data_IF_437226210614
#
_entry.id   IF_437226210614
#
_cell.length_a   1.000
_cell.length_b   1.000
_cell.length_c   1.000
_cell.angle_alpha   90.00
_cell.angle_beta   90.00
_cell.angle_gamma   90.00
#
_symmetry.space_group_name_H-M   'P 1'
#
loop_
_entity.id
_entity.type
_entity.pdbx_description
1 polymer ?
#
# COMPACT_ATOMS: atom_id res chain seq x y z
N UNK A 1 -18.62 0.67 -0.06
CA UNK A 1 -17.53 -0.57 0.01
C UNK A 1 -16.93 -0.56 0.69
N UNK A 2 -16.20 0.30 1.17
CA UNK A 2 -15.58 0.37 2.88
C UNK A 2 -16.19 -0.01 4.17
N UNK A 3 -17.41 0.75 4.11
CA UNK A 3 -18.43 -0.13 5.30
C UNK A 3 -18.64 -1.36 5.41
N UNK A 4 -18.55 -1.79 4.06
CA UNK A 4 -19.44 -3.24 3.78
C UNK A 4 -17.77 -4.50 4.16
N UNK A 5 -17.35 -4.14 3.64
CA UNK A 5 -15.94 -4.91 4.17
C UNK A 5 -15.47 -4.59 5.84
N UNK A 6 -15.43 -3.25 6.09
CA UNK A 6 -15.06 -3.33 7.07
C UNK A 6 -16.11 -4.24 8.50
N UNK A 7 -17.33 -3.69 8.34
CA UNK A 7 -18.17 -5.23 8.54
C UNK A 7 -17.63 -6.24 9.16
N UNK A 8 -17.73 -7.09 7.36
CA UNK A 8 -17.03 -7.97 7.34
C UNK A 8 -16.06 -8.29 8.42
N UNK A 9 -14.91 -7.87 7.94
CA UNK A 9 -13.99 -7.66 8.57
C UNK A 9 -13.75 -7.98 10.26
N UNK A 10 -15.10 -6.85 10.92
CA UNK A 10 -15.02 -6.92 12.53
C UNK A 10 -15.51 -7.62 12.80
N UNK A 11 -16.43 -8.65 12.38
CA UNK A 11 -16.34 -10.52 12.77
C UNK A 11 -15.48 -10.77 13.53
N UNK A 12 -14.21 -11.15 12.59
CA UNK A 12 -13.03 -11.26 12.92
C UNK A 12 -12.35 -10.63 13.74
N UNK A 13 -12.36 -9.51 13.90
CA UNK A 13 -11.86 -8.94 15.25
C UNK A 13 -12.17 -8.86 16.31
N UNK A 14 -13.56 -8.85 16.45
CA UNK A 14 -13.91 -9.12 17.39
C UNK A 14 -14.43 -10.50 18.45
N UNK A 15 -14.32 -11.11 17.16
CA UNK A 15 -13.91 -12.94 17.44
C UNK A 15 -12.56 -12.94 18.64
N UNK A 16 -11.46 -12.58 17.85
CA UNK A 16 -9.89 -12.32 18.41
C UNK A 16 -9.82 -11.25 19.51
N UNK A 17 -10.72 -10.01 19.91
CA UNK A 17 -10.78 -9.84 21.30
C UNK A 17 -11.58 -9.98 22.32
N UNK A 18 -12.79 -11.67 22.02
CA UNK A 18 -13.36 -12.44 22.79
C UNK A 18 -12.13 -13.58 23.25
N UNK A 19 -11.48 -14.13 22.49
CA UNK A 19 -10.45 -14.97 22.33
C UNK A 19 -9.38 -14.59 23.14
N UNK A 20 -9.08 -13.06 23.71
CA UNK A 20 -7.54 -12.79 24.26
C UNK A 20 -8.99 -11.59 25.52
N UNK A 21 -9.96 -11.93 26.27
CA UNK A 21 -10.16 -10.96 26.95
C UNK A 21 -10.75 -9.91 26.28
N UNK A 22 -12.22 -9.42 26.65
CA UNK A 22 -12.93 -7.78 26.06
C UNK A 22 -12.16 -6.64 27.08
N UNK A 23 -11.91 -5.90 26.53
CA UNK A 23 -10.92 -4.32 27.33
C UNK A 23 -11.88 -3.66 26.71
N UNK A 24 -12.15 -2.51 27.21
CA UNK A 24 -12.45 -0.80 26.97
C UNK A 24 -11.58 -0.16 25.71
N UNK A 25 -10.45 -0.28 25.96
CA UNK A 25 -9.55 -0.11 25.55
C UNK A 25 -9.55 -0.13 23.96
N UNK A 26 -9.63 -1.35 23.74
CA UNK A 26 -10.11 -2.00 21.98
C UNK A 26 -10.76 -1.44 20.84
N UNK A 27 -12.16 -1.22 21.55
CA UNK A 27 -13.18 -0.64 20.72
C UNK A 27 -12.53 1.11 20.10
N UNK A 28 -11.39 1.74 21.18
CA UNK A 28 -11.38 2.88 20.93
C UNK A 28 -10.27 2.87 19.68
N UNK A 29 -9.23 1.95 19.84
CA UNK A 29 -8.07 1.62 19.09
C UNK A 29 -8.38 1.47 17.75
N UNK A 30 -9.94 0.29 17.70
CA UNK A 30 -10.21 0.01 15.91
C UNK A 30 -10.87 1.21 15.65
N UNK A 31 -11.76 2.36 16.36
CA UNK A 31 -12.25 3.16 16.01
C UNK A 31 -11.18 4.71 15.72
N UNK A 32 -10.12 4.41 16.24
CA UNK A 32 -9.17 5.40 15.63
C UNK A 32 -8.13 4.68 14.64
N UNK A 33 -7.71 3.06 14.78
CA UNK A 33 -7.18 3.20 13.25
C UNK A 33 -8.36 3.21 11.59
N UNK A 34 -9.40 2.65 12.37
CA UNK A 34 -10.34 2.65 11.15
C UNK A 34 -10.54 4.33 10.54
N UNK A 35 -10.45 5.58 11.56
CA UNK A 35 -10.37 6.76 10.89
C UNK A 35 -8.98 7.23 10.27
N UNK A 36 -8.17 6.70 10.80
CA UNK A 36 -6.62 7.60 10.31
C UNK A 36 -5.88 6.24 9.57
N UNK A 37 -6.05 4.87 9.27
CA UNK A 37 -5.37 3.74 8.57
C UNK A 37 -6.81 3.02 7.84
N UNK A 38 -7.27 1.89 8.70
CA UNK A 38 -8.10 1.22 7.89
C UNK A 38 -8.53 0.16 9.14
N UNK A 39 -9.89 -0.37 9.46
CA UNK A 39 -10.16 -1.53 10.01
C UNK A 39 -9.55 -2.24 9.77
N UNK A 40 -8.92 -2.77 8.98
CA UNK A 40 -8.53 -4.49 8.30
C UNK A 40 -6.86 -3.98 7.50
N UNK A 41 -6.20 -4.65 7.32
CA UNK A 41 -4.26 -4.57 6.68
C UNK A 41 -4.77 -4.42 5.02
N UNK A 42 -5.86 -5.47 4.96
CA UNK A 42 -6.00 -5.57 3.69
C UNK A 42 -6.99 -4.49 2.84
N UNK A 43 -7.54 -3.55 3.58
CA UNK A 43 -8.52 -2.31 3.17
C UNK A 43 -8.32 -1.03 3.22
N UNK A 44 -6.55 -0.85 3.81
CA UNK A 44 -6.33 0.30 3.71
C UNK A 44 -6.21 1.04 2.71
N UNK A 45 -6.18 0.92 1.22
CA UNK A 45 -5.96 1.49 0.33
C UNK A 45 -7.85 1.96 0.05
N UNK A 46 -8.25 1.76 0.62
CA UNK A 46 -9.86 1.92 -0.05
C UNK A 46 -9.65 3.58 0.84
N UNK A 47 -9.83 3.47 2.09
CA UNK A 47 -9.57 5.26 2.76
C UNK A 47 -8.42 6.09 2.28
N UNK A 48 -7.34 4.96 2.20
CA UNK A 48 -6.20 6.05 1.46
C UNK A 48 -6.41 6.57 -0.33
N UNK A 49 -7.18 6.12 -0.71
CA UNK A 49 -7.55 6.34 -2.22
C UNK A 49 -8.70 7.59 -2.17
N UNK A 50 -10.18 7.44 -1.40
CA UNK A 50 -10.53 7.83 -1.12
C UNK A 50 -10.09 9.52 -0.53
N UNK A 51 -8.94 9.70 0.30
CA UNK A 51 -8.11 10.63 1.04
C UNK A 51 -7.46 11.53 -0.06
N UNK A 52 -6.73 10.67 -1.06
CA UNK A 52 -6.21 10.74 -1.65
C UNK A 52 -6.19 11.84 -3.09
N UNK A 53 -7.79 11.11 -3.45
CA UNK A 53 -8.06 11.56 -4.58
C UNK A 53 -9.14 12.91 -3.63
N UNK A 54 -9.46 13.04 -3.03
CA UNK A 54 -9.91 14.68 -2.57
C UNK A 54 -8.31 15.31 -2.07
N UNK A 55 -7.36 15.09 -1.88
CA UNK A 55 -6.66 16.28 -1.80
C UNK A 55 -6.17 16.65 -2.99
N UNK A 56 -6.20 15.15 -4.46
CA UNK A 56 -5.60 16.01 -5.62
C UNK A 56 -6.88 16.52 -6.24
N UNK A 57 -8.16 16.16 -6.35
CA UNK A 57 -9.18 17.18 -6.81
C UNK A 57 -8.86 18.53 -5.90
N UNK A 58 -8.75 19.07 -5.04
CA UNK A 58 -8.78 19.90 -4.12
C UNK A 58 -7.61 21.01 -4.44
N UNK A 59 -6.65 20.51 -4.43
CA UNK A 59 -4.97 20.90 -5.46
C UNK A 59 -5.53 21.00 -6.61
N UNK A 60 -6.00 20.36 -7.67
CA UNK A 60 -5.81 20.94 -8.74
C UNK A 60 -6.57 22.01 -9.15
N UNK A 61 -8.09 21.84 -8.51
CA UNK A 61 -8.81 23.09 -8.47
C UNK A 61 -8.34 24.87 -7.64
N UNK A 62 -7.54 24.57 -6.37
CA UNK A 62 -7.42 25.58 -5.98
C UNK A 62 -5.44 25.89 -5.64
N UNK A 63 -5.04 25.40 -6.25
CA UNK A 63 -3.04 25.42 -6.42
C UNK A 63 -2.92 25.37 -8.14
N UNK A 64 -1.94 26.28 -8.23
CA UNK A 64 -1.12 26.32 -9.57
C UNK A 64 -0.50 25.16 -9.72
N UNK A 65 -0.24 24.47 -11.02
CA UNK A 65 0.36 23.55 -11.69
C UNK A 65 1.82 23.11 -10.92
N UNK A 66 2.50 24.46 -10.71
CA UNK A 66 3.93 24.05 -10.13
C UNK A 66 3.84 24.07 -8.83
N UNK A 67 2.68 24.28 -7.52
CA UNK A 67 3.09 24.20 -6.07
C UNK A 67 2.16 22.36 -6.16
N UNK A 68 0.86 22.37 -7.08
CA UNK A 68 0.51 20.99 -7.33
C UNK A 68 1.49 19.98 -7.23
N UNK A 69 2.50 20.29 -8.60
CA UNK A 69 3.93 19.00 -8.75
C UNK A 69 4.95 18.97 -7.70
N UNK A 70 5.02 20.59 -7.25
CA UNK A 70 6.30 20.48 -5.79
C UNK A 70 5.72 18.99 -4.67
N UNK A 71 4.29 19.79 -4.15
CA UNK A 71 3.84 19.06 -3.06
C UNK A 71 4.31 17.67 -3.67
N UNK A 72 3.45 17.18 -4.61
CA UNK A 72 3.59 15.76 -5.22
C UNK A 72 4.85 14.88 -4.75
N UNK A 73 6.35 16.04 -5.26
CA UNK A 73 7.55 15.49 -5.69
C UNK A 73 8.06 15.49 -3.85
N UNK A 74 7.53 16.85 -3.20
CA UNK A 74 7.57 16.66 -1.69
C UNK A 74 7.19 15.23 -1.21
N UNK A 75 6.07 14.95 -1.31
CA UNK A 75 5.37 13.76 -0.35
C UNK A 75 5.73 12.52 -1.13
N UNK A 76 6.06 12.29 -2.25
CA UNK A 76 6.50 11.33 -2.89
C UNK A 76 7.77 10.77 -2.06
N UNK A 77 8.88 11.64 -1.76
CA UNK A 77 10.15 11.92 -1.16
C UNK A 77 9.88 11.73 0.41
N UNK A 78 9.17 12.09 0.68
CA UNK A 78 9.23 12.30 2.41
C UNK A 78 8.46 10.72 3.03
N UNK A 79 7.91 10.32 1.69
CA UNK A 79 6.80 9.03 1.54
C UNK A 79 7.91 7.69 1.99
N UNK A 80 8.75 7.76 1.02
CA UNK A 80 9.81 7.05 0.71
C UNK A 80 10.80 6.91 1.76
N UNK A 81 11.52 8.18 2.11
CA UNK A 81 12.75 8.76 3.31
C UNK A 81 11.97 7.48 4.31
N UNK A 82 10.88 8.14 4.86
CA UNK A 82 10.49 7.34 6.23
C UNK A 82 9.51 6.19 6.11
N UNK A 83 9.35 5.75 4.88
CA UNK A 83 8.68 4.39 4.41
C UNK A 83 9.72 3.13 4.37
N UNK A 84 10.52 3.41 3.08
CA UNK A 84 11.62 2.45 2.95
C UNK A 84 13.35 2.72 3.34
N UNK A 85 13.11 3.98 3.82
CA UNK A 85 14.78 4.14 4.50
C UNK A 85 14.26 4.39 5.86
N UNK A 86 13.46 4.46 6.44
CA UNK A 86 13.19 4.77 8.00
C UNK A 86 14.53 4.24 8.94
N UNK A 87 15.08 2.72 8.70
CA UNK A 87 16.42 3.11 9.74
C UNK A 87 17.44 4.12 9.53
N UNK A 88 17.40 4.50 8.25
CA UNK A 88 18.38 5.44 7.95
C UNK A 88 18.20 6.87 8.15
N UNK A 89 16.92 7.51 8.44
CA UNK A 89 16.42 8.60 8.68
C UNK A 89 16.56 8.41 9.88
N UNK A 90 16.01 7.35 10.74
CA UNK A 90 15.80 7.29 12.27
C UNK A 90 17.17 7.27 13.21
N UNK A 91 18.11 7.49 12.32
CA UNK A 91 19.55 7.45 13.63
C UNK A 91 19.87 9.01 13.63
N UNK A 92 19.58 9.91 13.95
CA UNK A 92 19.11 11.22 13.92
C UNK A 92 18.14 11.33 15.06
N UNK A 93 18.24 11.56 16.36
CA UNK A 93 17.27 11.65 17.45
C UNK A 93 15.82 12.16 17.16
N UNK A 94 16.48 13.74 16.84
CA UNK A 94 15.12 14.54 16.92
C UNK A 94 14.48 14.11 15.52
N UNK A 95 14.43 13.42 14.28
CA UNK A 95 14.11 12.82 13.46
C UNK A 95 13.38 11.56 13.90
N UNK A 96 14.04 10.99 14.72
CA UNK A 96 13.41 9.53 15.00
C UNK A 96 12.13 10.09 15.88
N UNK A 97 12.21 11.07 17.02
CA UNK A 97 11.14 11.24 17.73
C UNK A 97 10.28 12.20 16.90
N UNK A 98 10.07 12.42 15.84
CA UNK A 98 9.23 13.34 14.94
C UNK A 98 8.64 11.88 13.98
N UNK A 99 9.29 10.83 13.64
CA UNK A 99 8.89 9.53 13.03
C UNK A 99 7.82 8.95 13.91
N UNK A 100 8.53 8.67 15.32
CA UNK A 100 8.17 7.83 16.40
C UNK A 100 6.47 8.39 16.64
N UNK A 101 6.29 9.71 17.14
CA UNK A 101 5.29 10.82 17.39
C UNK A 101 4.28 10.44 15.72
N UNK A 102 5.09 10.29 14.50
CA UNK A 102 3.99 10.18 13.47
C UNK A 102 3.19 9.03 13.36
N UNK A 103 3.81 7.86 13.74
CA UNK A 103 3.56 6.36 13.67
C UNK A 103 2.67 6.20 14.88
N UNK A 104 2.94 6.88 16.07
CA UNK A 104 1.86 6.40 17.27
C UNK A 104 0.37 7.57 16.28
N UNK A 105 0.36 8.09 15.77
CA UNK A 105 -0.80 8.77 15.05
C UNK A 105 -1.51 8.33 14.10
N UNK A 106 -0.60 7.98 13.13
CA UNK A 106 -1.01 7.62 11.91
C UNK A 106 -0.86 6.57 11.52
N UNK A 107 0.04 5.16 12.44
CA UNK A 107 0.39 4.41 12.24
C UNK A 107 1.21 3.69 11.00
N UNK A 108 1.35 4.48 9.94
CA UNK A 108 2.08 3.89 9.01
C UNK A 108 1.73 5.06 7.79
N UNK A 109 3.23 5.11 7.39
CA UNK A 109 2.98 5.84 5.68
C UNK A 109 2.49 5.42 4.61
N UNK A 110 2.27 3.84 4.60
CA UNK A 110 1.26 3.99 3.86
C UNK A 110 0.05 4.20 3.73
N UNK A 111 -0.51 5.38 3.86
CA UNK A 111 -1.87 6.23 3.86
C UNK A 111 -1.88 7.52 2.77
N UNK A 112 -2.92 7.45 2.80
CA UNK A 112 -3.55 8.82 1.68
C UNK A 112 -2.96 10.13 1.03
N UNK A 113 -2.11 10.34 2.00
CA UNK A 113 -1.39 11.95 1.76
C UNK A 113 0.18 10.94 1.22
N UNK A 114 0.94 9.70 1.51
CA UNK A 114 2.35 9.75 1.00
C UNK A 114 2.42 8.74 0.34
N UNK A 115 1.17 7.69 0.43
CA UNK A 115 1.15 6.85 -0.99
C UNK A 115 0.13 7.14 -2.22
N UNK A 116 -1.08 7.57 -1.59
CA UNK A 116 -2.17 7.44 -3.04
C UNK A 116 -2.19 8.97 -3.52
N UNK A 117 -1.68 10.27 -3.19
CA UNK A 117 -1.79 11.18 -3.91
C UNK A 117 -0.46 10.96 -4.98
N UNK A 118 0.52 11.03 -4.83
CA UNK A 118 1.46 10.34 -5.61
C UNK A 118 0.97 9.61 -7.07
N UNK A 119 0.36 8.37 -6.28
CA UNK A 119 -0.22 7.64 -7.89
C UNK A 119 -1.37 7.97 -8.12
N UNK A 120 -2.23 9.06 -7.76
CA UNK A 120 -3.25 9.38 -8.12
C UNK A 120 -2.88 10.63 -9.56
N UNK A 121 -1.49 11.36 -9.03
CA UNK A 121 -0.97 12.43 -9.40
C UNK A 121 -0.37 11.40 -10.87
N UNK A 122 0.81 10.28 -10.62
CA UNK A 122 0.54 9.87 -11.93
C UNK A 122 -0.05 9.56 -12.91
N UNK A 123 -1.68 8.92 -12.34
CA UNK A 123 -2.80 8.75 -13.42
C UNK A 123 -3.46 10.32 -13.66
N UNK A 124 -3.10 10.97 -13.54
CA UNK A 124 -3.62 12.15 -13.99
C UNK A 124 -2.37 12.69 -15.43
N UNK A 125 -1.09 12.73 -14.75
CA UNK A 125 -0.05 12.18 -15.58
C UNK A 125 -0.30 11.79 -16.72
N UNK A 126 -0.40 10.46 -16.47
CA UNK A 126 -1.26 9.38 -17.79
C UNK A 126 -2.60 9.85 -18.74
N UNK A 127 -3.23 10.55 -18.13
CA UNK A 127 -4.21 10.92 -18.65
C UNK A 127 -4.06 12.51 -19.54
N UNK A 128 -3.31 12.91 -19.19
CA UNK A 128 -2.62 14.32 -20.02
C UNK A 128 -2.15 13.57 -21.24
N UNK A 129 -2.79 14.86 -22.06
CA UNK A 129 -2.65 13.81 -24.13
C UNK A 129 -0.96 14.45 -24.38
N UNK A 130 -0.50 15.05 -23.47
CA UNK A 130 0.91 15.74 -23.80
C UNK A 130 1.96 14.42 -23.77
N UNK A 131 1.94 13.42 -23.04
CA UNK A 131 2.74 12.20 -23.12
C UNK A 131 2.21 11.11 -24.08
N UNK A 132 1.19 11.32 -24.59
CA UNK A 132 0.78 10.10 -25.62
C UNK A 132 2.23 10.58 -27.00
N UNK A 133 2.71 11.32 -27.00
CA UNK A 133 4.12 11.78 -28.12
C UNK A 133 5.39 10.58 -27.66
N UNK A 134 5.02 10.02 -26.33
CA UNK A 134 6.23 8.79 -26.28
C UNK A 134 5.73 7.41 -26.99
N UNK A 135 6.45 7.02 -27.83
CA UNK A 135 6.06 5.62 -28.61
C UNK A 135 5.96 4.51 -27.33
N UNK A 136 5.18 3.38 -28.10
CA UNK A 136 5.60 2.00 -27.01
C UNK A 136 6.67 1.80 -27.15
N UNK A 137 8.13 2.33 -28.28
CA UNK A 137 9.36 1.92 -28.69
C UNK A 137 10.03 2.03 -27.41
N UNK A 138 9.67 3.60 -26.82
CA UNK A 138 10.72 3.94 -25.83
C UNK A 138 10.05 3.60 -24.22
N UNK A 139 8.41 3.47 -24.48
CA UNK A 139 8.28 3.20 -23.26
C UNK A 139 8.37 1.79 -22.35
N UNK A 140 8.32 0.67 -23.51
CA UNK A 140 8.36 -0.57 -22.91
C UNK A 140 9.51 -1.02 -22.80
N UNK A 141 11.15 -0.42 -23.55
CA UNK A 141 12.00 -0.59 -22.54
C UNK A 141 12.16 -0.07 -21.33
N UNK A 142 11.88 1.59 -21.19
CA UNK A 142 11.80 2.52 -19.97
C UNK A 142 11.21 1.46 -18.74
N UNK A 143 9.91 0.86 -19.09
CA UNK A 143 9.20 -0.12 -18.19
C UNK A 143 10.32 -1.23 -17.38
N UNK A 144 10.95 -1.90 -18.56
CA UNK A 144 11.69 -3.06 -18.28
C UNK A 144 13.09 -2.13 -17.13
N UNK A 145 13.84 -1.38 -17.70
CA UNK A 145 14.51 -0.96 -16.84
C UNK A 145 14.16 0.01 -15.49
N UNK A 146 12.96 0.05 -15.65
CA UNK A 146 12.73 0.79 -14.02
C UNK A 146 12.18 -0.71 -13.39
N UNK A 147 11.61 -1.36 -14.20
CA UNK A 147 10.91 -2.64 -13.08
C UNK A 147 12.41 -3.35 -12.36
N UNK A 148 13.13 -3.67 -13.30
CA UNK A 148 14.79 -4.30 -13.36
C UNK A 148 15.11 -3.51 -12.30
N UNK A 149 15.27 -2.09 -12.31
CA UNK A 149 15.89 -0.62 -11.24
C UNK A 149 14.60 -1.16 -9.50
N UNK A 150 14.12 -1.23 -9.67
CA UNK A 150 12.85 -1.53 -8.44
C UNK A 150 13.52 -2.74 -7.60
N UNK A 151 13.22 -3.91 -8.47
CA UNK A 151 14.16 -5.07 -8.00
C UNK A 151 15.45 -5.03 -7.02
N UNK A 152 16.34 -4.41 -8.03
CA UNK A 152 17.33 -3.97 -7.41
C UNK A 152 16.87 -3.14 -6.17
N UNK A 153 16.63 -1.88 -6.06
CA UNK A 153 16.30 -0.95 -5.08
C UNK A 153 15.50 -1.82 -3.95
N UNK A 154 14.65 -2.75 -4.34
CA UNK A 154 14.32 -3.72 -3.17
C UNK A 154 15.26 -4.73 -2.43
N UNK A 155 16.23 -5.48 -3.16
CA UNK A 155 16.99 -6.27 -2.76
C UNK A 155 18.07 -5.38 -2.08
N UNK A 156 18.83 -4.04 -2.67
CA UNK A 156 19.48 -3.25 -1.80
C UNK A 156 18.81 -3.06 -0.60
N UNK A 157 17.43 -2.23 -0.09
CA UNK A 157 16.65 -2.16 1.08
C UNK A 157 16.93 -3.01 1.83
N UNK A 158 16.39 -4.55 1.85
CA UNK A 158 16.57 -5.52 2.47
C UNK A 158 18.38 -6.09 2.87
N UNK A 159 18.99 -6.07 1.95
CA UNK A 159 20.07 -6.40 2.07
C UNK A 159 20.90 -5.49 3.07
N UNK A 160 20.96 -3.95 3.08
CA UNK A 160 21.78 -3.05 3.82
C UNK A 160 20.64 -2.66 5.03
N UNK A 161 19.30 -3.29 5.31
CA UNK A 161 18.55 -3.40 5.92
C UNK A 161 18.15 -2.13 6.30
N UNK A 162 17.84 -0.77 5.29
CA UNK A 162 17.26 0.36 5.22
C UNK A 162 16.12 0.39 5.91
N UNK A 163 15.17 -0.51 5.76
CA UNK A 163 14.12 -0.69 6.12
C UNK A 163 13.58 -2.03 6.72
N UNK A 164 12.82 -2.30 7.76
CA UNK A 164 12.11 -3.56 7.59
C UNK A 164 10.85 -3.81 6.62
N UNK A 165 10.49 -2.58 5.58
CA UNK A 165 9.29 -2.63 4.42
C UNK A 165 9.65 -2.22 3.45
N UNK A 166 10.05 -3.19 2.22
CA UNK A 166 10.13 -3.00 0.98
C UNK A 166 9.01 -2.90 0.24
N UNK A 167 8.18 -1.82 0.87
CA UNK A 167 6.74 -1.95 -0.24
C UNK A 167 6.54 -0.54 -0.97
N UNK A 168 7.78 0.26 -0.16
CA UNK A 168 7.75 1.68 -1.58
C UNK A 168 9.21 1.91 -1.91
N UNK A 169 9.31 2.12 -2.87
CA UNK A 169 10.38 2.61 -3.54
C UNK A 169 10.66 3.44 -4.26
N UNK A 170 11.91 4.47 -4.81
CA UNK A 170 11.57 5.47 -5.48
C UNK A 170 11.67 5.17 -7.12
N UNK A 171 11.90 3.96 -7.42
CA UNK A 171 12.11 3.22 -8.74
C UNK A 171 10.73 2.59 -9.38
N UNK A 172 10.01 2.41 -8.11
CA UNK A 172 8.23 2.12 -8.24
C UNK A 172 7.57 2.86 -8.94
N UNK A 173 7.86 4.35 -8.85
CA UNK A 173 7.02 5.57 -9.56
C UNK A 173 6.78 5.59 -11.01
N UNK A 174 8.56 5.54 -11.52
CA UNK A 174 8.52 5.50 -12.80
C UNK A 174 8.43 4.40 -13.38
N UNK A 175 8.45 2.83 -12.30
CA UNK A 175 8.22 1.74 -12.78
C UNK A 175 6.47 1.23 -13.18
N UNK A 176 5.97 1.99 -12.49
CA UNK A 176 4.49 2.07 -12.38
C UNK A 176 4.00 2.76 -13.29
N UNK A 177 4.84 4.07 -13.83
CA UNK A 177 4.13 5.13 -14.83
C UNK A 177 4.73 4.27 -15.87
N UNK A 178 5.89 3.99 -16.48
CA UNK A 178 6.16 3.34 -17.84
C UNK A 178 5.16 2.22 -18.40
N UNK A 179 4.90 1.53 -17.23
CA UNK A 179 4.48 0.03 -17.40
C UNK A 179 2.79 0.68 -17.51
N UNK A 180 1.93 1.41 -16.73
CA UNK A 180 0.69 1.48 -17.37
C UNK A 180 0.79 2.56 -18.70
N UNK A 181 1.55 3.49 -18.79
CA UNK A 181 1.81 4.01 -20.27
C UNK A 181 1.99 3.24 -21.90
N UNK A 182 3.14 1.98 -21.24
CA UNK A 182 3.03 1.36 -22.31
C UNK A 182 1.65 0.01 -22.35
N UNK A 183 1.13 -0.31 -21.32
CA UNK A 183 -0.47 -0.89 -21.46
C UNK A 183 -1.56 0.09 -22.31
N UNK A 184 -1.31 1.42 -22.01
CA UNK A 184 -2.29 2.19 -22.19
C UNK A 184 -2.10 1.79 -24.19
N UNK A 185 -0.79 2.49 -24.74
CA UNK A 185 -0.22 1.90 -25.74
C UNK A 185 -0.79 1.09 -26.60
N UNK A 186 -0.75 -0.36 -25.84
CA UNK A 186 -0.73 -2.03 -26.25
C UNK A 186 -2.24 -1.92 -26.74
N UNK A 187 -2.31 -1.61 -28.32
CA UNK A 187 -3.69 -1.61 -29.14
C UNK A 187 -4.13 -3.20 -29.72
N UNK A 188 -3.66 -3.96 -28.82
CA UNK A 188 -3.61 -5.55 -29.23
C UNK A 188 -4.97 -5.56 -28.52
N UNK A 189 -5.05 -5.12 -27.26
CA UNK A 189 -6.17 -5.59 -26.85
C UNK A 189 -7.39 -4.96 -26.87
N UNK A 190 -8.44 -5.24 -27.40
CA UNK A 190 -9.39 -4.51 -27.87
C UNK A 190 -10.41 -4.60 -26.58
N UNK A 191 -11.53 -3.46 -26.13
CA UNK A 191 -11.75 -3.81 -24.97
C UNK A 191 -13.26 -4.67 -25.45
N UNK A 192 -13.18 -5.63 -24.35
CA UNK A 192 -14.16 -6.44 -24.15
C UNK A 192 -14.89 -6.62 -22.73
N UNK A 193 -16.09 -7.28 -22.67
CA UNK A 193 -17.10 -7.24 -21.36
C UNK A 193 -16.84 -7.72 -19.97
N UNK A 194 -15.89 -8.82 -21.30
CA UNK A 194 -14.92 -9.69 -19.89
C UNK A 194 -14.24 -9.00 -19.15
N UNK A 195 -13.24 -7.81 -19.79
CA UNK A 195 -12.64 -7.57 -18.54
C UNK A 195 -13.31 -6.36 -17.53
N UNK A 196 -14.45 -5.82 -18.09
CA UNK A 196 -15.46 -5.54 -16.68
C UNK A 196 -15.31 -6.42 -15.46
N UNK A 197 -15.64 -7.87 -15.64
CA UNK A 197 -15.76 -8.67 -14.90
C UNK A 197 -14.44 -9.43 -14.00
N UNK A 198 -13.56 -9.01 -14.77
CA UNK A 198 -11.90 -9.57 -14.95
C UNK A 198 -11.79 -8.12 -13.45
N UNK A 199 -11.69 -6.97 -13.76
CA UNK A 199 -11.48 -5.97 -12.99
C UNK A 199 -12.54 -6.50 -11.71
N UNK A 200 -13.57 -6.31 -11.44
CA UNK A 200 -14.78 -6.65 -9.92
C UNK A 200 -14.20 -8.19 -9.56
N UNK A 201 -13.71 -8.78 -10.11
CA UNK A 201 -13.10 -10.14 -9.91
C UNK A 201 -12.02 -10.01 -8.81
N UNK A 202 -11.39 -9.50 -9.89
CA UNK A 202 -9.79 -8.83 -8.80
C UNK A 202 -9.92 -8.27 -7.64
N UNK A 203 -11.08 -7.48 -7.43
CA UNK A 203 -10.66 -6.37 -6.62
C UNK A 203 -11.58 -7.17 -5.39
N UNK A 204 -12.78 -8.01 -6.15
CA UNK A 204 -13.26 -9.04 -4.80
C UNK A 204 -12.25 -9.76 -4.45
N UNK A 205 -11.26 -10.61 -4.98
CA UNK A 205 -10.44 -11.37 -4.90
C UNK A 205 -8.98 -10.41 -3.86
N UNK A 206 -8.75 -9.59 -4.03
CA UNK A 206 -8.06 -8.82 -3.31
C UNK A 206 -8.46 -8.48 -1.83
N UNK A 207 -9.90 -7.95 -2.10
CA UNK A 207 -10.50 -7.84 -0.66
C UNK A 207 -10.81 -9.07 0.19
N UNK A 208 -10.83 -10.13 -0.64
CA UNK A 208 -10.79 -11.06 0.51
C UNK A 208 -9.77 -12.35 0.67
N UNK A 209 -8.40 -11.98 0.26
CA UNK A 209 -7.66 -12.84 0.39
C UNK A 209 -7.28 -13.49 2.00
N UNK A 210 -7.35 -12.08 2.83
CA UNK A 210 -7.58 -12.27 4.11
C UNK A 210 -8.10 -13.13 4.77
N UNK A 211 -8.99 -12.88 4.93
CA UNK A 211 -10.51 -13.80 4.96
C UNK A 211 -9.90 -15.52 4.73
N UNK A 212 -9.52 -15.67 3.37
CA UNK A 212 -9.24 -16.77 3.18
C UNK A 212 -8.00 -17.73 3.92
N UNK A 213 -6.99 -16.68 3.88
CA UNK A 213 -5.73 -16.78 4.58
C UNK A 213 -5.36 -16.71 5.81
N UNK A 214 -7.10 -16.42 6.75
CA UNK A 214 -7.10 -16.73 8.04
C UNK A 214 -8.09 -17.79 8.63
N UNK A 215 -8.78 -18.29 7.21
CA UNK A 215 -9.37 -19.13 7.34
C UNK A 215 -8.11 -20.83 7.37
N UNK A 216 -7.89 -20.42 6.18
CA UNK A 216 -6.71 -21.65 5.99
C UNK A 216 -6.01 -22.60 7.21
N UNK A 217 -5.19 -21.86 8.07
CA UNK A 217 -5.10 -22.70 9.11
C UNK A 217 -5.75 -23.72 10.31
N UNK A 218 -6.91 -23.27 9.88
CA UNK A 218 -8.23 -24.21 10.91
C UNK A 218 -8.72 -25.39 9.79
N UNK A 219 -8.27 -25.22 8.19
CA UNK A 219 -8.65 -26.08 7.23
C UNK A 219 -7.64 -27.08 6.94
N UNK A 220 -6.24 -26.77 6.95
CA UNK A 220 -5.31 -27.19 6.01
C UNK A 220 -4.78 -28.46 7.15
N UNK A 221 -4.53 -30.07 6.98
CA UNK A 221 -3.45 -30.64 7.78
C UNK A 221 -2.70 -30.14 8.22
N UNK A 222 -2.21 -30.89 9.51
CA UNK A 222 -1.07 -29.99 9.98
C UNK A 222 0.48 -29.91 8.94
N UNK A 223 0.99 -31.07 7.69
CA UNK A 223 1.80 -31.04 7.32
C UNK A 223 1.76 -29.80 6.19
N UNK A 224 0.77 -29.45 5.93
CA UNK A 224 0.47 -27.96 4.97
C UNK A 224 0.72 -26.64 5.41
N UNK A 225 0.71 -27.20 6.83
CA UNK A 225 0.58 -26.03 7.79
C UNK A 225 2.11 -25.77 8.32
N UNK A 226 3.15 -26.90 8.22
CA UNK A 226 4.16 -26.99 8.43
C UNK A 226 5.21 -26.31 7.62
N UNK A 227 4.66 -26.96 6.06
CA UNK A 227 6.01 -26.20 4.55
C UNK A 227 4.93 -24.79 4.82
N UNK A 228 3.69 -24.25 5.52
CA UNK A 228 3.89 -22.68 5.22
C UNK A 228 4.32 -21.65 6.37
N UNK A 229 4.74 -22.76 7.51
CA UNK A 229 5.78 -22.34 8.56
C UNK A 229 7.35 -22.44 8.20
N UNK A 230 7.35 -23.31 7.04
CA UNK A 230 9.04 -23.15 6.84
C UNK A 230 9.27 -22.22 5.69
N UNK A 231 8.21 -21.42 5.21
CA UNK A 231 8.57 -19.89 4.53
C UNK A 231 9.42 -18.86 5.17
N UNK A 232 10.13 -18.06 4.64
CA UNK A 232 11.05 -17.37 5.23
C UNK A 232 10.37 -16.63 5.85
N UNK A 233 10.61 -15.94 6.65
CA UNK A 233 10.28 -15.31 8.06
C UNK A 233 9.31 -13.61 7.31
N UNK A 234 10.01 -13.61 6.43
CA UNK A 234 9.14 -12.37 5.99
C UNK A 234 7.82 -12.73 5.48
N UNK A 235 7.22 -13.63 4.72
CA UNK A 235 6.32 -14.06 4.47
C UNK A 235 5.34 -14.49 5.80
N UNK A 236 5.73 -14.84 6.74
CA UNK A 236 5.48 -15.66 8.05
C UNK A 236 4.66 -14.75 8.39
N UNK A 237 5.45 -13.51 8.82
CA UNK A 237 5.29 -12.44 9.37
C UNK A 237 4.64 -11.71 8.82
N UNK A 238 3.68 -11.76 7.59
CA UNK A 238 2.67 -11.19 7.00
C UNK A 238 1.49 -12.03 7.47
N UNK A 239 1.71 -13.63 7.39
CA UNK A 239 0.59 -14.29 7.76
C UNK A 239 0.60 -14.39 9.49
N UNK A 240 1.09 -14.35 9.88
CA UNK A 240 1.13 -14.32 11.43
C UNK A 240 1.09 -12.87 11.76
N UNK A 241 1.56 -11.72 11.46
CA UNK A 241 1.59 -10.32 11.94
C UNK A 241 0.21 -9.75 11.90
N UNK A 242 -0.65 -10.29 11.07
CA UNK A 242 -1.82 -9.31 11.03
C UNK A 242 -2.83 -9.52 12.66
N UNK A 243 -2.32 -10.75 13.44
CA UNK A 243 -2.65 -10.67 14.50
C UNK A 243 -1.77 -10.05 15.82
N UNK A 244 -0.30 -10.08 15.30
CA UNK A 244 0.72 -9.55 16.10
C UNK A 244 1.58 -7.97 16.35
N UNK A 245 1.65 -7.76 15.19
CA UNK A 245 1.97 -6.58 14.89
C UNK A 245 1.05 -5.08 15.36
N UNK A 246 -0.38 -5.84 15.75
CA UNK A 246 -1.77 -4.92 16.73
C UNK A 246 -0.78 -4.76 18.14
N UNK A 247 -0.47 -5.64 18.89
CA UNK A 247 -0.61 -5.63 20.42
C UNK A 247 0.38 -5.88 20.74
N UNK A 248 1.91 -5.68 20.52
CA UNK A 248 3.16 -5.17 21.03
C UNK A 248 3.60 -4.08 21.60
N UNK A 249 2.92 -3.06 22.00
CA UNK A 249 3.45 -2.05 22.71
C UNK A 249 2.46 -2.09 24.01
N UNK A 250 2.65 -2.73 25.07
CA UNK A 250 2.12 -2.77 26.68
C UNK A 250 3.47 -2.74 27.20
#
# INVERSE_FOLDING_TARGET
MYLVWSLIYFCFVFAGWVDRGLSWGQPAQYFHRALVFSTYATIWFLPALWIGVSIVYWMRRHCIKAVFWTTVIVLLIVGNLFGSYSNVMTHNDVVKSAYDWYMDVFITWRNGLFNAVPYIAIGLLLADDGLNKISIRVSLPLTVLFCGAFIIEAFCITRFHFSTATDMGFMMYPAIFFMMHSLILWRWVKPRPIWIHCRNLSMLIFLSQRLFLSAIPGVLPDRVSECIKAWPEPYISVLRGGGAVLFNNG
#
